data_IF_570742787338
#
_entry.id   IF_570742787338
#
_cell.length_a   1.000
_cell.length_b   1.000
_cell.length_c   1.000
_cell.angle_alpha   90.00
_cell.angle_beta   90.00
_cell.angle_gamma   90.00
#
_symmetry.space_group_name_H-M   'P 1'
#
loop_
_entity.id
_entity.type
_entity.pdbx_description
1 polymer ?
#
# COMPACT_ATOMS: atom_id res chain seq x y z
N UNK A 1 -17.28 -10.18 6.00
CA UNK A 1 -18.15 -9.19 5.71
C UNK A 1 -18.06 -8.96 4.41
N UNK A 2 -18.73 -9.18 3.63
CA UNK A 2 -18.90 -9.12 1.97
C UNK A 2 -18.93 -7.49 1.41
N UNK A 3 -18.27 -6.73 1.33
CA UNK A 3 -18.48 -5.40 0.53
C UNK A 3 -18.51 -4.95 -1.04
N UNK A 4 -18.85 -4.09 -1.35
CA UNK A 4 -18.75 -3.98 -2.98
C UNK A 4 -19.35 -2.15 -3.13
N UNK A 5 -18.17 -1.80 -3.52
CA UNK A 5 -18.17 -0.23 -3.99
C UNK A 5 -18.28 0.02 -5.45
N UNK A 6 -19.04 0.57 -6.20
CA UNK A 6 -19.54 1.14 -7.31
C UNK A 6 -19.38 2.62 -7.33
N UNK A 7 -18.81 3.68 -8.72
CA UNK A 7 -18.94 4.60 -8.93
C UNK A 7 -19.61 4.69 -10.35
N UNK A 8 -20.51 6.11 -9.91
CA UNK A 8 -21.57 6.65 -11.54
C UNK A 8 -20.72 7.89 -11.88
N UNK A 9 -19.82 7.93 -12.48
CA UNK A 9 -19.73 9.44 -12.39
C UNK A 9 -18.21 9.75 -12.96
N UNK A 10 -17.34 11.07 -12.44
CA UNK A 10 -16.33 11.77 -12.80
C UNK A 10 -15.90 10.94 -11.14
N UNK A 11 -14.45 10.10 -12.04
CA UNK A 11 -13.95 9.32 -11.02
C UNK A 11 -13.19 9.96 -9.71
N UNK A 12 -13.77 9.23 -8.62
CA UNK A 12 -13.99 9.21 -7.54
C UNK A 12 -12.37 9.22 -6.57
N UNK A 13 -11.97 9.85 -6.14
CA UNK A 13 -10.64 9.83 -5.39
C UNK A 13 -10.61 9.11 -4.15
N UNK A 14 -9.77 8.37 -3.82
CA UNK A 14 -9.26 7.65 -2.52
C UNK A 14 -10.46 7.06 -2.20
N UNK A 15 -11.09 5.88 -3.22
CA UNK A 15 -11.85 5.18 -2.43
C UNK A 15 -11.94 4.37 -2.34
N UNK A 16 -10.47 3.61 -1.55
CA UNK A 16 -9.87 2.77 -1.13
C UNK A 16 -11.18 1.56 -0.31
N UNK A 17 -10.61 0.19 -0.50
CA UNK A 17 -11.39 -1.15 -0.77
C UNK A 17 -11.98 -1.25 1.03
N UNK A 18 -10.65 -1.12 1.43
CA UNK A 18 -10.31 -1.73 2.72
C UNK A 18 -8.33 -1.14 3.07
N UNK A 19 -8.74 -0.13 4.43
CA UNK A 19 -7.62 0.06 4.69
C UNK A 19 -7.77 -0.34 6.20
N UNK A 20 -6.06 -1.15 6.70
CA UNK A 20 -5.75 -1.94 7.72
C UNK A 20 -4.91 -0.59 8.80
N UNK A 21 -5.01 -0.36 9.96
CA UNK A 21 -4.41 0.84 10.62
C UNK A 21 -4.38 0.19 11.88
N UNK A 22 -3.05 0.35 12.36
CA UNK A 22 -2.96 -0.50 14.40
C UNK A 22 -4.09 -2.12 14.03
N UNK A 23 -3.88 -2.38 13.63
CA UNK A 23 -4.72 -3.84 13.46
C UNK A 23 -3.79 -5.13 13.44
N UNK A 24 -4.40 -5.68 13.94
CA UNK A 24 -3.80 -7.51 14.66
C UNK A 24 -5.02 -8.63 14.12
N UNK A 25 -4.63 -9.63 13.43
CA UNK A 25 -5.69 -10.82 13.53
C UNK A 25 -6.70 -10.05 12.45
N UNK A 26 -6.61 -9.92 11.31
CA UNK A 26 -7.71 -9.14 10.58
C UNK A 26 -7.87 -10.14 9.69
N UNK A 27 -8.89 -10.87 9.02
CA UNK A 27 -9.28 -11.73 7.92
C UNK A 27 -10.44 -10.50 7.24
N UNK A 28 -10.34 -10.37 5.76
CA UNK A 28 -10.61 -9.99 4.48
C UNK A 28 -10.87 -11.05 3.43
N UNK A 29 -12.21 -11.56 3.20
CA UNK A 29 -12.41 -12.41 1.81
C UNK A 29 -13.68 -12.21 1.21
N UNK A 30 -13.38 -13.05 0.21
CA UNK A 30 -14.64 -13.06 -0.47
C UNK A 30 -15.68 -12.05 -0.67
N UNK A 31 -14.29 -11.06 -1.51
CA UNK A 31 -15.20 -10.06 -1.56
C UNK A 31 -15.12 -9.41 -3.05
N UNK A 32 -16.03 -8.46 -3.59
CA UNK A 32 -15.57 -7.95 -4.94
C UNK A 32 -15.70 -6.25 -4.81
N UNK A 33 -14.61 -6.02 -5.78
CA UNK A 33 -14.45 -4.59 -4.89
C UNK A 33 -14.17 -3.71 -6.18
N UNK A 34 -14.99 -2.64 -6.31
CA UNK A 34 -14.54 -1.81 -7.68
C UNK A 34 -14.83 -0.78 -6.81
N UNK A 35 -13.26 -0.22 -7.84
CA UNK A 35 -12.95 0.92 -6.92
C UNK A 35 -12.12 1.95 -7.50
N UNK A 36 -11.25 2.99 -7.16
CA UNK A 36 -10.31 4.18 -7.99
C UNK A 36 -9.14 3.83 -6.93
N UNK A 37 -8.86 3.13 -5.88
CA UNK A 37 -7.63 3.61 -5.20
C UNK A 37 -7.48 1.98 -4.71
N UNK A 38 -6.38 2.04 -3.57
CA UNK A 38 -6.38 0.48 -3.34
C UNK A 38 -7.36 -0.34 -3.01
N UNK A 39 -7.39 -1.67 -3.41
CA UNK A 39 -8.35 -2.84 -2.75
C UNK A 39 -8.06 -2.81 -1.61
N UNK A 40 -6.77 -3.56 -1.05
CA UNK A 40 -6.59 -2.85 0.39
C UNK A 40 -4.88 -2.37 0.41
N UNK A 41 -5.31 -1.69 1.74
CA UNK A 41 -3.64 -1.22 1.93
C UNK A 41 -3.74 -1.54 3.13
N UNK A 42 -2.61 -1.60 3.76
CA UNK A 42 -2.13 -2.08 4.91
C UNK A 42 -0.80 -1.20 5.46
N UNK A 43 -1.80 0.06 6.08
CA UNK A 43 -1.17 0.58 6.73
C UNK A 43 0.03 0.93 8.11
N UNK A 44 0.36 1.91 8.56
CA UNK A 44 1.11 1.26 9.92
C UNK A 44 0.60 -0.15 10.64
N UNK A 45 1.47 -0.06 11.09
CA UNK A 45 1.08 -1.38 12.94
C UNK A 45 0.36 -2.70 11.77
N UNK A 46 0.30 -3.02 11.14
CA UNK A 46 -1.08 -3.88 10.75
C UNK A 46 -0.36 -5.23 10.17
N UNK A 47 -0.90 -6.03 11.06
CA UNK A 47 0.12 -7.29 11.62
C UNK A 47 -0.95 -8.65 11.33
N UNK A 48 -0.69 -9.78 11.08
CA UNK A 48 -1.43 -10.99 11.02
C UNK A 48 -2.54 -11.01 10.06
N UNK A 49 -2.39 -10.69 9.09
CA UNK A 49 -3.20 -10.59 8.20
C UNK A 49 -3.47 -11.26 7.11
N UNK A 50 -4.66 -11.45 6.63
CA UNK A 50 -5.52 -13.09 5.76
C UNK A 50 -6.29 -11.94 4.75
N UNK A 51 -5.72 -11.74 3.81
CA UNK A 51 -6.54 -11.38 2.35
C UNK A 51 -7.04 -12.58 1.73
N UNK A 52 -8.28 -13.15 1.24
CA UNK A 52 -8.17 -14.30 0.35
C UNK A 52 -9.83 -14.21 -0.39
N UNK A 53 -9.68 -14.48 -1.75
CA UNK A 53 -10.60 -15.02 -2.44
C UNK A 53 -11.58 -13.63 -3.09
N UNK A 54 -10.56 -12.84 -2.97
CA UNK A 54 -11.26 -11.47 -3.55
C UNK A 54 -10.86 -10.98 -5.19
N UNK A 55 -11.83 -10.08 -5.84
CA UNK A 55 -12.19 -10.13 -7.34
C UNK A 55 -12.07 -8.41 -7.06
N UNK A 56 -10.96 -7.95 -7.15
CA UNK A 56 -10.49 -6.38 -7.45
C UNK A 56 -10.63 -5.91 -8.78
N UNK A 57 -11.08 -4.58 -9.55
CA UNK A 57 -10.71 -4.05 -10.21
C UNK A 57 -10.84 -2.42 -10.68
N UNK A 58 -10.64 -1.86 -11.31
CA UNK A 58 -9.96 -0.13 -11.48
C UNK A 58 -9.33 -0.16 -10.49
N UNK A 59 -8.77 -0.74 -8.90
CA UNK A 59 -7.90 -0.29 -8.30
C UNK A 59 -6.40 -0.08 -8.52
N UNK A 60 -5.69 0.23 -7.58
CA UNK A 60 -4.37 0.55 -7.36
C UNK A 60 -3.67 -0.39 -6.89
N UNK A 61 -4.48 -1.97 -6.64
CA UNK A 61 -3.85 -2.84 -5.96
C UNK A 61 -4.00 -3.68 -4.77
N UNK A 62 -3.56 -4.58 -4.04
CA UNK A 62 -2.75 -4.82 -2.57
C UNK A 62 -1.77 -4.25 -2.30
N UNK A 63 -2.14 -3.51 -1.74
CA UNK A 63 -0.92 -2.24 -1.19
C UNK A 63 -0.41 -2.95 0.35
N UNK A 64 0.63 -2.71 0.46
CA UNK A 64 1.38 -2.43 1.87
C UNK A 64 1.92 -1.37 1.73
N UNK A 65 1.29 -0.63 2.61
CA UNK A 65 1.76 1.24 2.71
C UNK A 65 0.49 2.42 2.57
N UNK A 66 1.05 3.42 2.64
CA UNK A 66 2.40 3.62 2.50
C UNK A 66 2.86 3.35 4.08
N UNK A 67 4.03 3.52 4.26
CA UNK A 67 5.19 3.48 5.79
C UNK A 67 6.16 3.92 5.27
N UNK A 68 6.41 4.45 6.51
CA UNK A 68 7.93 5.87 6.69
C UNK A 68 7.55 7.37 6.49
N UNK A 69 6.13 7.40 6.54
CA UNK A 69 5.96 9.01 6.42
C UNK A 69 6.39 9.71 7.19
N UNK A 70 6.26 9.64 8.78
CA UNK A 70 6.38 10.24 9.89
C UNK A 70 7.86 10.56 10.51
N UNK A 71 8.54 11.67 10.74
CA UNK A 71 9.81 11.67 11.43
C UNK A 71 9.60 11.42 12.75
N UNK A 72 10.39 9.94 13.21
CA UNK A 72 10.23 9.59 14.71
C UNK A 72 9.38 8.35 14.93
N UNK A 73 8.04 8.21 13.95
CA UNK A 73 7.37 7.17 13.60
C UNK A 73 8.15 6.08 13.40
N UNK A 74 7.64 4.70 13.79
CA UNK A 74 8.15 3.48 13.24
C UNK A 74 6.66 2.81 12.64
N UNK A 75 7.19 2.36 11.63
CA UNK A 75 6.18 1.42 11.01
C UNK A 75 5.99 -0.08 10.16
N UNK A 76 5.25 -0.96 10.68
CA UNK A 76 5.28 -2.05 10.39
C UNK A 76 4.39 -2.56 9.70
N UNK A 77 4.62 -3.31 8.94
CA UNK A 77 3.68 -4.27 8.33
C UNK A 77 4.48 -5.87 8.11
N UNK A 78 3.94 -6.65 9.08
CA UNK A 78 3.82 -8.05 9.43
C UNK A 78 3.39 -9.20 9.04
N UNK A 79 3.83 -10.43 8.95
CA UNK A 79 2.39 -11.59 8.83
C UNK A 79 1.35 -11.27 8.07
N UNK A 80 1.51 -11.04 6.39
CA UNK A 80 0.07 -10.96 5.88
C UNK A 80 0.28 -11.85 4.74
N UNK A 81 -1.05 -12.49 4.57
CA UNK A 81 -0.89 -13.74 3.60
C UNK A 81 -1.99 -13.09 2.30
N UNK A 82 -2.02 -12.55 1.51
CA UNK A 82 -2.92 -12.32 0.19
C UNK A 82 -2.61 -13.63 -0.62
N UNK A 83 -3.56 -14.46 -0.61
CA UNK A 83 -4.09 -15.42 -1.64
C UNK A 83 -5.01 -15.84 -2.50
N UNK A 84 -5.25 -16.01 -3.45
CA UNK A 84 -6.23 -16.42 -4.51
C UNK A 84 -6.95 -15.18 -4.71
N UNK A 85 -6.29 -13.97 -4.89
CA UNK A 85 -7.08 -12.72 -5.78
C UNK A 85 -7.02 -12.58 -7.02
N UNK A 86 -7.99 -12.07 -7.78
CA UNK A 86 -8.13 -12.00 -9.05
C UNK A 86 -7.79 -10.24 -8.76
N UNK A 87 -7.17 -9.65 -9.96
CA UNK A 87 -6.56 -7.91 -10.40
C UNK A 87 -7.33 -7.69 -11.87
N UNK A 88 -7.87 -6.68 -11.65
CA UNK A 88 -7.93 -6.63 -13.20
C UNK A 88 -8.35 -5.42 -13.11
N UNK A 89 -7.88 -4.62 -14.92
CA UNK A 89 -7.95 -3.06 -14.70
C UNK A 89 -7.59 -2.43 -13.25
N UNK A 90 -6.26 -2.51 -13.09
CA UNK A 90 -5.43 -2.08 -12.34
C UNK A 90 -4.19 -0.92 -12.43
N UNK A 91 -3.80 -0.39 -11.34
CA UNK A 91 -2.43 0.42 -11.28
C UNK A 91 -1.51 -0.54 -11.38
N UNK A 92 -1.13 -1.39 -10.12
CA UNK A 92 -0.71 -2.46 -9.23
C UNK A 92 -1.00 -3.53 -9.40
N UNK A 93 -0.91 -5.12 -9.40
CA UNK A 93 -1.80 -6.02 -8.59
C UNK A 93 -1.48 -6.16 -7.14
N UNK A 94 0.22 -6.43 -7.12
CA UNK A 94 0.33 -6.48 -5.61
C UNK A 94 1.47 -5.31 -5.66
N UNK A 95 1.38 -4.91 -4.43
CA UNK A 95 2.51 -3.23 -4.28
C UNK A 95 3.07 -3.11 -2.96
N UNK A 96 4.32 -2.70 -2.89
CA UNK A 96 4.41 -2.44 -1.46
C UNK A 96 5.18 -0.66 -2.02
N UNK A 97 4.87 0.26 -0.98
CA UNK A 97 5.46 1.97 -1.19
C UNK A 97 5.20 2.27 0.13
N UNK A 98 6.61 2.91 0.02
CA UNK A 98 7.46 3.42 1.04
C UNK A 98 7.94 4.57 0.89
N UNK A 99 7.73 5.43 1.82
CA UNK A 99 8.32 6.86 1.67
C UNK A 99 9.95 6.76 2.00
N UNK A 100 10.43 7.71 1.14
CA UNK A 100 11.77 7.91 1.43
C UNK A 100 12.43 8.49 2.60
N UNK A 101 14.19 8.41 3.35
CA UNK A 101 14.57 8.71 5.04
C UNK A 101 15.11 10.07 4.86
N UNK A 102 13.71 10.90 4.40
CA UNK A 102 14.18 12.30 4.14
C UNK A 102 14.48 12.78 6.05
N UNK A 103 15.42 13.41 5.87
CA UNK A 103 15.94 13.88 7.07
C UNK A 103 15.57 15.43 7.60
N UNK A 104 14.94 15.91 8.31
CA UNK A 104 14.96 17.09 9.06
C UNK A 104 15.57 18.41 9.25
N UNK A 105 15.36 19.19 8.22
CA UNK A 105 16.06 20.47 8.09
C UNK A 105 16.55 20.91 9.63
N UNK A 106 17.10 21.99 9.98
CA UNK A 106 17.01 22.67 11.43
C UNK A 106 16.31 23.01 11.79
N UNK A 107 15.04 24.15 10.68
CA UNK A 107 13.75 24.22 10.68
C UNK A 107 12.55 23.35 11.00
N UNK A 108 12.89 21.93 10.86
CA UNK A 108 11.69 21.11 11.13
C UNK A 108 11.53 20.78 10.39
N UNK A 109 11.72 21.37 8.34
CA UNK A 109 11.37 20.73 7.15
C UNK A 109 12.05 20.00 6.57
N UNK A 110 11.10 19.05 5.96
CA UNK A 110 11.47 18.13 5.18
C UNK A 110 12.18 18.60 3.75
N UNK A 111 12.95 17.74 3.35
CA UNK A 111 13.71 18.36 1.74
C UNK A 111 12.47 17.43 0.64
N UNK A 112 11.82 16.61 1.36
CA UNK A 112 11.04 15.76 -0.12
C UNK A 112 9.36 15.85 0.54
N UNK A 113 8.94 16.95 1.28
CA UNK A 113 7.69 17.15 2.01
C UNK A 113 7.19 15.85 2.89
N UNK A 114 7.66 14.73 2.83
CA UNK A 114 7.32 13.75 3.45
C UNK A 114 8.35 12.70 3.70
N UNK A 115 8.02 11.74 4.55
CA UNK A 115 9.45 10.94 4.74
C UNK A 115 10.28 11.10 5.83
N UNK A 116 10.57 10.39 6.47
CA UNK A 116 11.76 9.68 7.49
C UNK A 116 11.74 9.21 8.89
N UNK A 117 10.07 8.46 8.61
CA UNK A 117 9.91 7.58 9.14
C UNK A 117 10.76 6.27 9.05
N UNK A 118 10.89 5.34 10.21
CA UNK A 118 11.83 3.93 10.02
C UNK A 118 10.62 2.73 9.92
N UNK A 119 10.87 2.00 9.94
CA UNK A 119 9.88 0.29 10.50
C UNK A 119 10.72 -0.76 9.51
N UNK A 120 9.62 -1.63 8.99
CA UNK A 120 9.98 -2.95 8.42
C UNK A 120 8.41 -3.12 7.48
N UNK A 121 8.96 -3.84 6.62
CA UNK A 121 7.86 -5.09 6.00
C UNK A 121 8.57 -6.68 6.31
N UNK A 122 7.75 -7.43 6.58
CA UNK A 122 8.51 -8.55 7.05
C UNK A 122 7.39 -9.91 6.66
N UNK A 123 7.98 -10.49 6.18
CA UNK A 123 6.84 -12.01 6.22
C UNK A 123 5.28 -11.57 4.95
N UNK A 124 5.82 -10.82 4.06
CA UNK A 124 4.19 -10.45 3.25
C UNK A 124 4.60 -11.09 2.07
N UNK A 125 3.53 -12.15 2.28
CA UNK A 125 3.03 -12.82 0.65
C UNK A 125 1.74 -12.84 -0.27
N UNK A 126 1.95 -12.78 -1.00
CA UNK A 126 1.36 -12.34 -2.48
C UNK A 126 1.36 -13.94 -2.98
N UNK A 127 0.74 -15.01 -2.98
CA UNK A 127 0.11 -16.37 -3.45
C UNK A 127 -0.91 -16.43 -4.36
N UNK A 128 -0.59 -16.79 -5.58
CA UNK A 128 -1.98 -17.37 -6.04
C UNK A 128 -2.74 -16.47 -7.23
N UNK A 129 -2.01 -15.20 -6.76
CA UNK A 129 -2.85 -14.00 -7.59
C UNK A 129 -3.00 -13.97 -8.93
N UNK A 130 -4.08 -13.72 -9.55
CA UNK A 130 -4.07 -13.90 -11.18
C UNK A 130 -4.59 -12.06 -11.38
N UNK A 131 -3.42 -11.57 -12.40
CA UNK A 131 -3.39 -10.42 -13.29
C UNK A 131 -3.78 -10.28 -14.22
N UNK A 132 -5.05 -9.26 -14.49
CA UNK A 132 -5.60 -9.21 -15.82
C UNK A 132 -5.83 -7.77 -16.28
N UNK A 133 -5.07 -7.28 -16.98
CA UNK A 133 -4.78 -5.97 -17.54
C UNK A 133 -4.75 -4.91 -16.27
N UNK A 134 -3.71 -5.47 -15.49
CA UNK A 134 -2.78 -4.06 -14.73
C UNK A 134 -1.35 -3.57 -15.26
N UNK A 135 -1.09 -2.24 -15.22
CA UNK A 135 0.25 -1.38 -15.68
C UNK A 135 0.96 -2.33 -15.00
N UNK A 136 1.33 -2.96 -13.82
CA UNK A 136 2.64 -3.43 -12.82
C UNK A 136 1.94 -4.90 -12.37
N UNK A 137 2.28 -6.01 -13.00
CA UNK A 137 1.81 -7.33 -11.56
C UNK A 137 2.65 -6.88 -10.28
N UNK A 138 3.67 -6.55 -10.07
CA UNK A 138 4.43 -6.46 -8.54
C UNK A 138 4.94 -4.90 -8.74
N UNK A 139 5.17 -4.03 -8.31
CA UNK A 139 5.59 -2.53 -7.83
C UNK A 139 5.89 -2.62 -6.29
N UNK A 140 7.08 -2.00 -6.18
CA UNK A 140 7.49 -2.20 -4.91
C UNK A 140 8.40 -0.18 -5.28
N UNK A 141 8.25 0.24 -4.54
CA UNK A 141 9.01 2.07 -4.99
C UNK A 141 9.29 2.45 -2.97
N UNK A 142 10.68 2.61 -2.87
CA UNK A 142 11.05 3.93 -1.88
C UNK A 142 10.81 5.31 -1.89
N UNK A 143 10.80 5.47 -2.87
CA UNK A 143 10.41 7.19 -3.52
C UNK A 143 8.70 7.40 -3.21
N UNK A 144 7.50 6.95 -2.33
CA UNK A 144 6.48 6.77 -2.42
C UNK A 144 6.23 8.94 -2.23
N UNK A 145 4.98 9.37 -3.14
CA UNK A 145 5.09 10.51 -2.62
C UNK A 145 5.68 11.43 -3.22
N UNK A 146 7.08 11.58 -3.91
CA UNK A 146 8.04 12.30 -4.45
C UNK A 146 8.11 12.00 -5.94
N UNK A 147 8.35 13.01 -7.26
CA UNK A 147 8.08 12.78 -8.53
C UNK A 147 9.68 13.12 -8.61
N UNK A 148 10.53 13.72 -7.59
CA UNK A 148 12.17 14.29 -8.01
C UNK A 148 12.42 12.35 -7.52
N UNK A 149 13.16 12.17 -8.35
CA UNK A 149 13.69 10.22 -8.24
C UNK A 149 15.40 10.83 -7.72
N UNK A 150 15.89 11.63 -8.39
CA UNK A 150 17.29 11.90 -7.59
C UNK A 150 17.18 12.66 -6.68
N UNK A 151 16.45 13.33 -5.45
CA UNK A 151 16.07 13.82 -4.54
C UNK A 151 15.97 12.66 -3.83
N UNK A 152 15.08 12.10 -3.79
CA UNK A 152 14.75 10.46 -3.04
C UNK A 152 16.17 9.98 -3.04
N UNK A 153 16.88 9.79 -4.25
CA UNK A 153 17.73 8.47 -4.09
C UNK A 153 18.74 9.23 -3.25
N UNK A 154 19.18 10.56 -2.58
CA UNK A 154 19.72 11.31 -1.83
C UNK A 154 19.39 10.53 -0.22
N UNK A 155 18.36 10.09 -0.20
CA UNK A 155 17.77 9.42 1.29
C UNK A 155 17.52 8.36 1.05
N UNK A 156 17.57 7.29 1.33
CA UNK A 156 17.67 6.37 1.32
C UNK A 156 16.07 5.38 2.28
N UNK A 157 15.72 4.72 1.85
CA UNK A 157 14.43 4.26 2.67
C UNK A 157 15.21 3.90 4.33
N UNK A 158 14.57 4.11 5.49
CA UNK A 158 15.15 3.14 6.65
C UNK A 158 13.84 2.35 7.29
N UNK A 159 12.56 1.90 6.20
CA UNK A 159 11.82 0.85 6.17
C UNK A 159 12.68 -0.35 5.59
N UNK A 160 13.02 -1.35 6.19
CA UNK A 160 13.65 -2.64 5.99
C UNK A 160 12.80 -3.43 5.13
#
# INVERSE_FOLDING_TARGET
MNLTVTSNGTAAKNTDGWDTYLSDSVVIQNSVIQNTDDCVSFKPNSTNIIVQGLQCSGSHGISVGSLGQYVGEVDIAENIMVHNVTMSNCGSAARIKVYQDAIPNADGSLPTSSGGGSGYVRNVTYESMQENTCDYAIEITQCYGTKNLTLCNQYPVSVE
#
